data_IF_676194873312
#
_entry.id   IF_676194873312
#
_cell.length_a   1.000
_cell.length_b   1.000
_cell.length_c   1.000
_cell.angle_alpha   90.00
_cell.angle_beta   90.00
_cell.angle_gamma   90.00
#
_symmetry.space_group_name_H-M   'P 1'
#
loop_
_entity.id
_entity.type
_entity.pdbx_description
1 polymer ?
#
# COMPACT_ATOMS: atom_id res chain seq x y z
N UNK A 1 18.16 -12.24 -11.95
CA UNK A 1 17.43 -10.86 -11.82
C UNK A 1 16.40 -10.51 -11.62
N UNK A 2 15.33 -11.61 -11.66
CA UNK A 2 14.23 -11.44 -10.75
C UNK A 2 13.82 -11.18 -9.99
N UNK A 3 14.77 -12.01 -9.14
CA UNK A 3 14.88 -12.17 -7.44
C UNK A 3 15.72 -10.96 -6.64
N UNK A 4 15.88 -9.99 -7.81
CA UNK A 4 16.08 -8.87 -7.32
C UNK A 4 15.73 -7.46 -7.61
N UNK A 5 14.49 -7.69 -8.52
CA UNK A 5 13.77 -6.96 -9.09
C UNK A 5 12.30 -6.86 -7.81
N UNK A 6 12.19 -8.40 -7.58
CA UNK A 6 11.35 -8.43 -6.99
C UNK A 6 12.02 -8.11 -5.15
N UNK A 7 12.95 -7.90 -4.83
CA UNK A 7 13.37 -7.52 -3.67
C UNK A 7 13.57 -6.24 -3.54
N UNK A 8 13.61 -5.30 -4.21
CA UNK A 8 13.48 -3.97 -4.89
C UNK A 8 12.26 -3.29 -4.95
N UNK A 9 11.42 -4.02 -5.63
CA UNK A 9 10.03 -3.81 -5.81
C UNK A 9 9.21 -3.78 -4.53
N UNK A 10 9.34 -4.88 -3.37
CA UNK A 10 8.58 -5.45 -2.19
C UNK A 10 9.44 -4.22 -1.14
N UNK A 11 10.47 -3.49 -1.18
CA UNK A 11 11.41 -2.53 -0.44
C UNK A 11 10.56 -0.86 -0.90
N UNK A 12 10.02 -0.76 -1.74
CA UNK A 12 9.73 0.34 -2.42
C UNK A 12 8.45 0.38 -2.25
N UNK A 13 7.86 -0.55 -2.29
CA UNK A 13 6.30 -0.51 -2.04
C UNK A 13 5.43 -0.52 -0.61
N UNK A 14 6.74 -0.59 0.17
CA UNK A 14 6.37 -0.75 1.66
C UNK A 14 6.21 0.77 1.98
N UNK A 15 6.96 1.67 1.45
CA UNK A 15 6.23 3.47 2.48
C UNK A 15 5.24 3.55 1.71
N UNK A 16 4.48 3.62 0.30
CA UNK A 16 2.95 3.51 0.27
C UNK A 16 2.30 3.05 0.88
N UNK A 17 1.85 1.61 0.96
CA UNK A 17 1.40 0.97 2.06
C UNK A 17 1.66 1.18 2.89
N UNK A 18 2.37 1.60 3.97
CA UNK A 18 2.60 1.91 5.37
C UNK A 18 1.42 3.39 5.69
N UNK A 19 2.50 4.34 4.54
CA UNK A 19 1.52 5.94 4.07
C UNK A 19 -0.45 6.02 3.91
N UNK A 20 -0.50 4.79 3.45
CA UNK A 20 -2.19 4.65 2.99
C UNK A 20 -2.59 3.91 4.04
N UNK A 21 -2.14 2.99 4.48
CA UNK A 21 -3.20 2.36 5.68
C UNK A 21 -2.93 3.13 7.13
N UNK A 22 -1.87 3.85 7.34
CA UNK A 22 -1.46 4.79 8.36
C UNK A 22 -2.89 5.97 8.23
N UNK A 23 -2.59 6.58 6.82
CA UNK A 23 -3.92 7.63 6.43
C UNK A 23 -5.11 7.10 6.63
N UNK A 24 -5.12 6.23 6.23
CA UNK A 24 -6.64 5.51 6.32
C UNK A 24 -6.81 5.34 8.07
N UNK A 25 -5.97 4.54 8.84
CA UNK A 25 -6.45 4.22 10.38
C UNK A 25 -6.67 5.94 11.15
N UNK A 26 -5.70 6.78 10.80
CA UNK A 26 -6.06 8.07 11.40
C UNK A 26 -6.78 8.61 11.14
N UNK A 27 -7.93 8.58 10.34
CA UNK A 27 -8.97 9.49 9.76
C UNK A 27 -10.37 8.51 10.00
N UNK A 28 -10.18 7.31 10.21
CA UNK A 28 -11.41 6.16 10.27
C UNK A 28 -11.15 4.88 11.37
N UNK A 29 -11.22 5.45 12.75
CA UNK A 29 -11.38 4.19 13.25
C UNK A 29 -12.83 4.08 14.49
N UNK A 30 -13.98 4.17 13.00
CA UNK A 30 -15.08 4.39 13.23
C UNK A 30 -15.80 3.50 12.02
N UNK A 31 -15.80 2.23 11.86
CA UNK A 31 -16.58 1.67 11.22
C UNK A 31 -17.77 2.01 9.96
N UNK A 32 -17.42 2.57 9.48
CA UNK A 32 -18.08 3.45 8.07
C UNK A 32 -16.62 3.49 6.98
N UNK A 33 -15.86 3.11 5.82
CA UNK A 33 -15.42 4.16 4.90
C UNK A 33 -16.74 5.12 4.53
N UNK A 34 -16.92 5.98 5.33
CA UNK A 34 -17.26 7.45 5.11
C UNK A 34 -16.50 7.98 4.00
N UNK A 35 -16.74 8.48 3.28
CA UNK A 35 -16.44 9.60 1.70
C UNK A 35 -16.37 11.04 2.76
N UNK A 36 -15.96 11.16 3.85
CA UNK A 36 -16.13 12.39 4.41
C UNK A 36 -14.91 13.35 4.06
N UNK A 37 -14.95 15.07 4.31
CA UNK A 37 -13.85 16.04 3.32
C UNK A 37 -12.63 15.09 3.90
N UNK A 38 -12.30 14.69 4.93
CA UNK A 38 -11.35 14.83 5.34
C UNK A 38 -10.41 13.05 4.84
N UNK A 39 -11.57 12.45 4.01
CA UNK A 39 -11.27 10.67 3.53
C UNK A 39 -10.38 11.34 2.16
N UNK A 40 -8.78 10.94 2.57
CA UNK A 40 -8.04 10.86 1.31
C UNK A 40 -7.64 10.18 0.16
N UNK A 41 -8.59 9.90 -0.68
CA UNK A 41 -8.93 9.33 -2.10
C UNK A 41 -6.91 8.97 -2.43
N UNK A 42 -6.47 9.56 -2.90
CA UNK A 42 -4.92 9.95 -2.71
C UNK A 42 -4.01 8.79 -2.04
N UNK A 43 -4.68 8.96 -0.71
CA UNK A 43 -3.71 7.89 0.10
C UNK A 43 -4.73 6.53 -0.05
N UNK A 44 -5.82 6.00 0.21
CA UNK A 44 -6.60 5.32 -0.73
C UNK A 44 -5.17 4.15 -2.12
N UNK A 45 -5.68 5.36 -3.20
CA UNK A 45 -4.91 4.67 -4.25
C UNK A 45 -3.28 4.16 -4.25
N UNK A 46 -2.85 5.02 -3.16
CA UNK A 46 -1.22 5.40 -2.96
C UNK A 46 -1.41 3.92 -2.00
N UNK A 47 -1.93 3.44 -0.86
CA UNK A 47 -2.06 1.93 0.29
C UNK A 47 -2.05 1.21 -0.93
N UNK A 48 -3.52 1.30 -2.03
CA UNK A 48 -3.77 0.05 -2.44
C UNK A 48 -2.70 -0.37 -4.02
N UNK A 49 -2.11 0.77 -4.50
CA UNK A 49 -1.07 0.67 -5.19
C UNK A 49 0.19 -0.06 -4.81
N UNK A 50 0.36 0.12 -3.38
CA UNK A 50 1.81 -0.06 -2.47
C UNK A 50 1.48 -1.44 -1.85
N UNK A 51 0.21 -2.06 -2.12
CA UNK A 51 -0.40 -3.75 -1.61
C UNK A 51 -0.16 -4.45 -2.48
N UNK A 52 -0.51 -3.91 -4.00
CA UNK A 52 -0.15 -4.86 -5.32
C UNK A 52 1.23 -4.59 -5.76
N UNK A 53 1.83 -3.95 -5.67
CA UNK A 53 3.26 -3.77 -5.80
C UNK A 53 4.28 -4.90 -4.91
N UNK A 54 3.47 -4.52 -3.76
CA UNK A 54 4.64 -5.39 -2.65
C UNK A 54 4.20 -6.71 -3.25
N UNK A 55 2.65 -7.02 -3.42
CA UNK A 55 2.46 -8.67 -3.60
C UNK A 55 3.23 -9.20 -4.64
N UNK A 56 3.46 -8.33 -5.62
CA UNK A 56 4.27 -8.88 -6.98
C UNK A 56 5.43 -8.60 -6.99
N UNK A 57 5.99 -8.27 -5.88
CA UNK A 57 7.40 -8.36 -5.70
C UNK A 57 7.66 -9.57 -4.90
N UNK A 58 6.76 -9.72 -3.96
CA UNK A 58 6.71 -11.21 -3.53
C UNK A 58 6.82 -12.48 -3.56
N UNK A 59 5.72 -12.25 -5.00
CA UNK A 59 5.55 -13.45 -5.80
C UNK A 59 7.12 -13.39 -6.73
N UNK A 60 7.43 -12.33 -7.36
CA UNK A 60 8.91 -12.82 -8.04
C UNK A 60 10.28 -13.00 -7.00
N UNK A 61 9.96 -12.87 -5.89
CA UNK A 61 11.01 -12.97 -4.92
C UNK A 61 10.75 -14.68 -4.68
N UNK A 62 9.95 -15.18 -4.30
CA UNK A 62 9.30 -16.58 -4.74
C UNK A 62 9.99 -17.82 -5.61
N UNK A 63 9.51 -17.29 -7.06
CA UNK A 63 10.08 -17.76 -7.94
C UNK A 63 11.47 -17.51 -8.00
#
# INVERSE_FOLDING_TARGET
>A
MKRLAGLVLTVLSSVPLIWGGLSVLSGSAGARISITDDFSVTALTGGLIGVTTFTLGLIWLRD
#
